data_IF_798695955907
#
_entry.id   IF_798695955907
#
_cell.length_a   1.000
_cell.length_b   1.000
_cell.length_c   1.000
_cell.angle_alpha   90.00
_cell.angle_beta   90.00
_cell.angle_gamma   90.00
#
_symmetry.space_group_name_H-M   'P 1'
#
loop_
_entity.id
_entity.type
_entity.pdbx_description
1 polymer ?
#
# COMPACT_ATOMS: atom_id res chain seq x y z
N UNK A 1 48.18 48.27 9.43
CA UNK A 1 47.19 48.53 8.18
C UNK A 1 47.66 48.27 7.09
N UNK A 2 47.43 47.06 6.56
CA UNK A 2 46.83 46.98 5.24
C UNK A 2 46.78 45.01 5.10
N UNK A 3 45.16 44.75 4.88
CA UNK A 3 44.96 43.69 4.53
C UNK A 3 45.22 43.33 2.50
N UNK A 4 44.74 42.65 2.48
CA UNK A 4 44.62 41.31 1.28
C UNK A 4 46.10 40.32 0.65
N UNK A 5 45.90 39.01 0.51
CA UNK A 5 44.80 38.00 -0.15
C UNK A 5 44.72 36.50 0.15
N UNK A 6 44.26 35.98 0.60
CA UNK A 6 44.45 34.28 0.17
C UNK A 6 43.06 34.13 -0.09
N UNK A 7 42.80 33.95 -1.22
CA UNK A 7 41.49 32.79 -2.11
C UNK A 7 41.13 31.48 -1.65
N UNK A 8 39.45 32.06 -1.09
CA UNK A 8 39.20 30.91 -0.81
C UNK A 8 38.53 29.47 -1.75
N UNK A 9 39.04 28.95 -1.33
CA UNK A 9 38.65 27.83 -2.34
C UNK A 9 37.50 27.32 -2.47
N UNK A 10 36.52 27.49 -3.29
CA UNK A 10 35.30 27.26 -2.99
C UNK A 10 35.24 25.27 -3.01
N UNK A 11 34.56 24.67 -2.07
CA UNK A 11 34.45 23.25 -2.07
C UNK A 11 33.45 22.76 -2.90
N UNK A 12 34.06 22.10 -4.01
CA UNK A 12 32.51 21.60 -5.06
C UNK A 12 31.98 20.50 -4.29
N UNK A 13 30.49 21.06 -4.07
CA UNK A 13 29.64 20.24 -3.80
C UNK A 13 29.65 18.86 -4.18
N UNK A 14 30.08 17.74 -3.13
CA UNK A 14 29.68 16.57 -3.00
C UNK A 14 28.28 16.09 -3.61
N UNK A 15 28.08 15.15 -4.13
CA UNK A 15 26.57 14.45 -4.46
C UNK A 15 26.31 14.37 -3.49
N UNK A 16 25.06 14.90 -2.70
CA UNK A 16 24.48 14.22 -1.72
C UNK A 16 23.96 12.53 -2.23
N UNK A 17 23.93 11.75 -1.24
CA UNK A 17 24.14 10.41 -1.32
C UNK A 17 22.20 10.04 -1.67
N UNK A 18 21.67 9.49 -2.71
CA UNK A 18 20.36 9.40 -2.87
C UNK A 18 19.78 8.79 -1.19
N UNK A 19 18.75 9.19 -1.08
CA UNK A 19 18.13 9.33 0.36
C UNK A 19 17.79 7.63 0.16
N UNK A 20 18.44 6.79 1.48
CA UNK A 20 18.27 5.52 2.11
C UNK A 20 16.53 5.56 1.79
N UNK A 21 15.79 4.35 0.84
CA UNK A 21 14.65 4.03 0.89
C UNK A 21 14.17 3.73 2.62
N UNK A 22 13.37 3.77 2.95
CA UNK A 22 12.88 3.37 4.68
C UNK A 22 12.90 1.87 4.47
N UNK A 23 13.13 1.53 5.76
CA UNK A 23 13.11 0.06 5.57
C UNK A 23 11.60 -0.78 5.54
N UNK A 24 11.59 -1.69 4.41
CA UNK A 24 10.71 -1.86 4.47
C UNK A 24 10.56 -3.63 4.54
N UNK A 25 10.21 -4.60 5.19
CA UNK A 25 10.17 -6.02 5.48
C UNK A 25 9.17 -6.41 4.18
N UNK A 26 9.02 -6.21 3.34
CA UNK A 26 7.77 -6.49 2.42
C UNK A 26 8.62 -6.66 0.78
N UNK A 27 9.84 -5.93 1.01
CA UNK A 27 10.64 -5.82 0.36
C UNK A 27 11.45 -7.58 0.49
N UNK A 28 12.08 -7.87 1.08
CA UNK A 28 12.76 -8.95 1.73
C UNK A 28 11.36 -9.90 1.32
N UNK A 29 10.39 -10.31 1.87
CA UNK A 29 9.25 -11.50 1.79
C UNK A 29 8.83 -11.79 0.38
N UNK A 30 8.81 -10.37 -0.17
CA UNK A 30 7.59 -10.03 -1.55
C UNK A 30 8.66 -11.30 -2.65
N UNK A 31 9.71 -11.03 -2.76
CA UNK A 31 10.64 -12.09 -3.61
C UNK A 31 9.91 -13.59 -3.67
N UNK A 32 10.06 -14.26 -2.23
CA UNK A 32 9.44 -15.61 -2.01
C UNK A 32 8.19 -15.66 -2.00
N UNK A 33 7.21 -14.89 -1.62
CA UNK A 33 5.60 -15.34 -1.77
C UNK A 33 5.18 -15.48 -3.92
N UNK A 34 4.78 -17.21 -3.23
CA UNK A 34 4.58 -17.59 -4.71
C UNK A 34 3.25 -16.82 -5.56
N UNK A 35 3.53 -17.02 -6.75
CA UNK A 35 2.13 -16.56 -7.63
C UNK A 35 0.80 -16.68 -6.73
N UNK A 36 -0.70 -15.68 -6.88
CA UNK A 36 -0.97 -16.32 -6.38
C UNK A 36 -2.02 -17.77 -6.92
N UNK A 37 -2.05 -18.75 -6.27
CA UNK A 37 -2.40 -20.26 -6.44
C UNK A 37 -4.15 -20.38 -6.85
N UNK A 38 -4.74 -18.91 -6.78
CA UNK A 38 -6.05 -18.88 -6.77
C UNK A 38 -6.95 -18.65 -8.71
N UNK A 39 -5.68 -18.56 -9.30
CA UNK A 39 -6.44 -18.30 -10.86
C UNK A 39 -5.82 -19.86 -11.17
N UNK A 40 -5.65 -21.05 -10.77
CA UNK A 40 -5.63 -22.38 -10.64
C UNK A 40 -6.91 -22.94 -10.34
N UNK A 41 -7.89 -22.15 -9.43
CA UNK A 41 -9.08 -23.27 -9.12
C UNK A 41 -10.51 -22.48 -10.11
N UNK A 42 -11.07 -23.39 -10.46
CA UNK A 42 -12.25 -23.42 -10.76
C UNK A 42 -13.31 -21.87 -10.59
N UNK A 43 -13.81 -21.48 -10.96
CA UNK A 43 -13.87 -19.91 -10.75
C UNK A 43 -15.08 -19.66 -9.95
N UNK A 44 -15.96 -20.83 -9.72
CA UNK A 44 -16.97 -20.90 -8.48
C UNK A 44 -15.84 -21.28 -7.21
N UNK A 45 -14.98 -21.91 -6.67
CA UNK A 45 -14.35 -21.63 -6.17
C UNK A 45 -13.26 -20.39 -5.61
N UNK A 46 -12.88 -19.92 -6.90
CA UNK A 46 -12.03 -18.96 -6.81
C UNK A 46 -12.65 -17.61 -6.20
N UNK A 47 -13.71 -17.28 -6.44
CA UNK A 47 -14.84 -16.66 -6.29
C UNK A 47 -14.58 -16.42 -4.57
N UNK A 48 -15.06 -17.80 -3.55
CA UNK A 48 -14.98 -17.21 -2.40
C UNK A 48 -13.61 -16.87 -1.94
N UNK A 49 -12.52 -16.82 -2.56
CA UNK A 49 -11.30 -16.45 -2.17
C UNK A 49 -11.46 -14.95 -2.61
N UNK A 50 -11.85 -14.54 -2.81
CA UNK A 50 -12.13 -12.76 -3.30
C UNK A 50 -11.50 -12.45 -4.61
N UNK A 51 -11.06 -13.61 -5.94
CA UNK A 51 -10.33 -13.32 -6.73
C UNK A 51 -12.42 -13.40 -7.76
N UNK A 52 -12.17 -12.20 -8.41
CA UNK A 52 -13.14 -11.72 -9.28
C UNK A 52 -12.40 -11.71 -11.46
N UNK A 53 -12.78 -12.29 -11.50
CA UNK A 53 -12.59 -12.68 -13.18
C UNK A 53 -13.26 -11.33 -13.60
N UNK A 54 -12.69 -10.40 -14.42
CA UNK A 54 -13.02 -9.09 -15.18
C UNK A 54 -13.84 -8.47 -14.12
N UNK A 55 -14.18 -6.88 -14.52
CA UNK A 55 -14.86 -5.99 -13.84
C UNK A 55 -16.45 -6.04 -14.10
N UNK A 56 -17.01 -7.03 -14.10
CA UNK A 56 -18.58 -7.12 -13.70
C UNK A 56 -19.11 -6.70 -12.39
N UNK A 57 -18.99 -5.23 -12.68
CA UNK A 57 -19.52 -4.74 -11.42
C UNK A 57 -21.13 -4.67 -12.03
N UNK A 58 -21.51 -6.17 -12.00
CA UNK A 58 -23.04 -5.98 -11.70
C UNK A 58 -23.61 -6.89 -10.64
N UNK A 59 -23.59 -5.67 -9.79
CA UNK A 59 -24.63 -6.25 -8.49
C UNK A 59 -26.19 -7.11 -9.25
N UNK A 60 -25.98 -8.51 -8.16
CA UNK A 60 -27.14 -9.57 -9.01
C UNK A 60 -28.53 -8.57 -8.47
N UNK A 61 -28.65 -7.87 -8.37
CA UNK A 61 -30.06 -7.72 -8.12
C UNK A 61 -30.30 -6.48 -8.77
N UNK A 62 -29.33 -5.81 -9.67
CA UNK A 62 -30.11 -5.43 -10.86
C UNK A 62 -30.61 -5.64 -12.13
N UNK A 63 -30.70 -6.83 -12.03
CA UNK A 63 -31.16 -7.69 -13.09
C UNK A 63 -32.94 -8.08 -12.74
N UNK A 64 -33.40 -7.79 -11.49
CA UNK A 64 -34.55 -8.16 -10.71
C UNK A 64 -35.99 -7.17 -11.11
N UNK A 65 -34.76 -6.12 -11.56
CA UNK A 65 -35.96 -4.49 -11.40
C UNK A 65 -36.67 -4.42 -12.68
N UNK A 66 -36.92 -5.36 -13.66
CA UNK A 66 -37.85 -4.70 -15.07
C UNK A 66 -39.62 -5.07 -14.40
N UNK A 67 -39.97 -5.24 -13.30
CA UNK A 67 -41.03 -5.48 -13.03
C UNK A 67 -42.20 -4.48 -12.13
N UNK A 68 -41.03 -3.85 -11.59
CA UNK A 68 -41.80 -2.67 -10.55
C UNK A 68 -41.71 -1.53 -11.53
N UNK A 69 -42.83 -1.43 -11.98
CA UNK A 69 -43.05 0.20 -12.75
C UNK A 69 -44.23 1.04 -12.08
N UNK A 70 -44.85 0.26 -11.08
CA UNK A 70 -45.88 1.03 -10.69
C UNK A 70 -45.78 2.04 -9.30
N UNK A 71 -44.66 2.50 -8.33
CA UNK A 71 -44.34 2.70 -7.41
C UNK A 71 -43.84 4.55 -7.27
N UNK A 72 -44.41 5.09 -6.56
CA UNK A 72 -44.79 6.61 -6.21
C UNK A 72 -43.44 7.22 -5.61
N UNK A 73 -42.02 6.89 -5.53
CA UNK A 73 -41.35 7.62 -4.91
C UNK A 73 -40.06 6.84 -6.20
N UNK A 74 -38.99 8.16 -5.87
CA UNK A 74 -37.94 8.35 -7.03
C UNK A 74 -37.30 6.75 -7.37
N UNK A 75 -36.69 6.40 -8.09
CA UNK A 75 -35.95 4.75 -8.34
C UNK A 75 -34.65 5.24 -7.66
N UNK A 76 -34.07 6.44 -7.65
CA UNK A 76 -33.03 6.41 -6.30
C UNK A 76 -33.01 6.18 -4.80
N UNK A 77 -34.34 6.47 -4.88
CA UNK A 77 -34.80 6.66 -3.20
C UNK A 77 -34.95 4.98 -2.73
N UNK A 78 -35.43 4.05 -3.41
CA UNK A 78 -35.48 2.65 -2.92
C UNK A 78 -34.27 1.74 -3.68
N UNK A 79 -33.14 2.07 -4.27
CA UNK A 79 -32.27 1.48 -4.42
C UNK A 79 -31.08 2.01 -3.58
N UNK A 80 -30.98 3.16 -3.03
CA UNK A 80 -30.27 3.55 -1.83
C UNK A 80 -30.82 3.11 -0.71
N UNK A 81 -31.84 2.77 -0.15
CA UNK A 81 -32.46 2.53 1.02
C UNK A 81 -32.48 1.01 1.03
N UNK A 82 -33.06 -0.07 -0.13
CA UNK A 82 -32.41 -1.27 -0.15
C UNK A 82 -30.98 -1.90 -0.54
N UNK A 83 -30.61 -1.44 -1.01
CA UNK A 83 -28.90 -1.66 -0.60
C UNK A 83 -28.25 -1.26 0.05
N UNK A 84 -28.28 -0.08 1.22
CA UNK A 84 -28.21 0.29 2.57
C UNK A 84 -28.29 -1.17 3.55
N UNK A 85 -29.75 -1.17 3.55
CA UNK A 85 -30.90 -2.07 4.28
C UNK A 85 -29.63 -3.63 3.81
N UNK A 86 -29.53 -4.05 2.93
CA UNK A 86 -29.27 -5.02 2.15
C UNK A 86 -27.04 -5.24 2.83
N UNK A 87 -26.66 -4.41 3.28
CA UNK A 87 -25.52 -3.96 3.58
C UNK A 87 -25.39 -4.14 4.96
N UNK A 88 -26.22 -3.45 5.87
CA UNK A 88 -26.34 -3.64 7.41
C UNK A 88 -26.88 -4.99 7.57
N UNK A 89 -28.41 -5.68 6.94
CA UNK A 89 -28.02 -6.68 7.01
C UNK A 89 -26.48 -7.86 7.20
N UNK A 90 -25.96 -7.91 6.18
CA UNK A 90 -24.66 -8.59 5.75
C UNK A 90 -23.85 -8.34 6.74
N UNK A 91 -23.98 -7.03 7.25
CA UNK A 91 -22.76 -6.58 8.41
C UNK A 91 -23.18 -7.49 9.73
N UNK A 92 -24.98 -7.27 9.97
CA UNK A 92 -25.40 -7.90 11.27
C UNK A 92 -25.46 -9.21 11.57
N UNK A 93 -25.43 -10.18 9.94
CA UNK A 93 -25.34 -11.73 9.65
C UNK A 93 -23.89 -12.10 9.98
N UNK A 94 -23.22 -11.25 9.00
CA UNK A 94 -21.93 -11.62 9.54
C UNK A 94 -21.17 -11.72 11.08
N UNK A 95 -21.24 -10.41 11.03
CA UNK A 95 -21.16 -10.48 12.42
C UNK A 95 -21.06 -11.11 13.29
N UNK A 96 -22.12 -11.68 13.61
CA UNK A 96 -23.25 -12.23 14.50
C UNK A 96 -22.80 -13.79 14.44
N UNK A 97 -22.80 -14.18 12.74
CA UNK A 97 -22.82 -15.52 12.50
C UNK A 97 -20.87 -16.13 13.15
N UNK A 98 -19.77 -14.56 12.35
CA UNK A 98 -18.67 -15.16 13.09
C UNK A 98 -18.32 -15.32 14.06
N UNK A 99 -18.68 -15.00 15.29
CA UNK A 99 -18.65 -14.39 16.41
C UNK A 99 -19.01 -15.87 17.44
N UNK A 100 -20.51 -16.13 16.78
CA UNK A 100 -20.78 -17.04 17.29
C UNK A 100 -20.46 -18.38 16.61
N UNK A 101 -19.69 -18.66 15.77
CA UNK A 101 -19.27 -19.83 15.91
C UNK A 101 -18.40 -19.84 16.08
N UNK A 102 -17.32 -18.88 16.63
CA UNK A 102 -16.19 -18.82 17.51
C UNK A 102 -16.84 -19.24 18.88
N UNK A 103 -17.33 -19.10 19.29
CA UNK A 103 -17.71 -19.33 20.82
C UNK A 103 -18.62 -20.39 20.86
N UNK A 104 -19.44 -21.18 20.03
CA UNK A 104 -19.72 -22.41 19.85
C UNK A 104 -18.66 -23.26 20.19
N UNK A 105 -17.55 -23.21 19.28
CA UNK A 105 -16.15 -23.98 19.15
C UNK A 105 -15.62 -23.80 20.58
N UNK A 106 -15.95 -22.36 20.76
CA UNK A 106 -15.12 -22.48 22.32
C UNK A 106 -15.74 -22.94 23.34
N UNK A 107 -16.85 -23.04 23.58
CA UNK A 107 -17.84 -23.70 24.51
C UNK A 107 -17.84 -25.27 24.45
N UNK A 108 -17.35 -25.80 23.76
CA UNK A 108 -17.12 -27.38 23.32
C UNK A 108 -15.75 -27.57 23.71
N UNK A 109 -14.76 -26.83 23.22
CA UNK A 109 -13.39 -27.55 23.49
C UNK A 109 -12.94 -27.92 24.66
N UNK A 110 -13.48 -27.04 26.11
CA UNK A 110 -12.99 -27.76 27.60
C UNK A 110 -13.52 -29.00 27.41
N UNK A 111 -14.36 -29.62 27.08
CA UNK A 111 -14.74 -31.39 27.16
C UNK A 111 -13.06 -32.42 25.70
N UNK A 112 -13.01 -31.57 25.05
CA UNK A 112 -12.10 -31.85 24.26
C UNK A 112 -10.55 -31.70 24.51
N UNK A 113 -9.91 -30.84 25.08
CA UNK A 113 -9.06 -30.27 25.22
C UNK A 113 -8.33 -30.37 27.14
N UNK A 114 -9.63 -31.04 28.36
CA UNK A 114 -9.15 -30.48 29.24
C UNK A 114 -8.70 -29.04 29.61
N UNK A 115 -8.66 -28.32 29.12
CA UNK A 115 -8.31 -26.61 29.59
C UNK A 115 -9.70 -25.86 30.12
N UNK A 116 -9.17 -24.92 30.66
CA UNK A 116 -10.42 -24.07 30.99
C UNK A 116 -10.49 -22.66 29.54
N UNK A 117 -11.47 -22.93 28.84
CA UNK A 117 -11.21 -21.99 27.57
C UNK A 117 -12.25 -20.81 28.18
N UNK A 118 -11.95 -19.59 27.90
CA UNK A 118 -13.02 -18.95 27.95
C UNK A 118 -14.18 -18.63 26.65
N UNK A 119 -15.53 -18.32 26.60
CA UNK A 119 -16.35 -18.49 25.71
C UNK A 119 -15.99 -17.71 24.81
N UNK A 120 -15.38 -16.50 24.54
CA UNK A 120 -14.18 -15.51 23.99
C UNK A 120 -13.76 -15.02 24.42
N UNK A 121 -12.65 -14.97 23.57
CA UNK A 121 -11.48 -13.67 23.32
C UNK A 121 -12.01 -12.16 23.21
N UNK A 122 -12.22 -11.21 23.94
CA UNK A 122 -12.99 -10.04 23.60
C UNK A 122 -12.11 -9.37 22.24
N UNK A 123 -10.98 -9.76 22.12
CA UNK A 123 -10.51 -9.14 20.86
C UNK A 123 -11.52 -9.37 19.62
N UNK A 124 -11.79 -10.70 19.73
CA UNK A 124 -12.51 -11.11 18.53
C UNK A 124 -13.67 -10.28 18.14
N UNK A 125 -14.40 -9.93 19.12
CA UNK A 125 -15.53 -8.73 19.07
C UNK A 125 -14.85 -7.98 18.20
N UNK A 126 -14.00 -6.92 18.31
CA UNK A 126 -13.71 -6.36 17.22
C UNK A 126 -12.74 -6.37 15.50
N UNK A 127 -11.87 -7.92 16.00
CA UNK A 127 -11.94 -8.08 14.84
C UNK A 127 -13.35 -8.21 13.80
N UNK A 128 -14.82 -8.82 14.47
CA UNK A 128 -15.97 -8.75 13.52
C UNK A 128 -16.08 -7.84 13.18
N UNK A 129 -15.98 -6.18 13.49
CA UNK A 129 -16.32 -5.14 13.07
C UNK A 129 -15.52 -4.79 12.18
N UNK A 130 -13.92 -5.53 11.96
CA UNK A 130 -12.72 -5.43 11.08
C UNK A 130 -13.68 -6.01 9.82
N UNK A 131 -13.59 -7.58 9.88
CA UNK A 131 -14.21 -8.45 8.70
C UNK A 131 -14.94 -7.97 7.93
N UNK A 132 -16.27 -7.50 9.11
CA UNK A 132 -18.03 -7.10 8.18
C UNK A 132 -18.04 -6.19 8.34
N UNK A 133 -18.05 -4.73 8.71
CA UNK A 133 -18.34 -3.68 8.57
C UNK A 133 -17.41 -3.04 7.26
N UNK A 134 -15.46 -2.79 7.63
CA UNK A 134 -14.83 -2.56 6.73
C UNK A 134 -13.80 -3.52 6.03
N UNK A 135 -14.51 -4.13 5.25
CA UNK A 135 -13.81 -5.17 4.37
C UNK A 135 -12.72 -4.92 3.59
N UNK A 136 -13.22 -3.65 2.98
CA UNK A 136 -11.93 -3.20 1.61
C UNK A 136 -10.08 -2.62 2.64
N UNK A 137 -10.26 -2.67 4.63
CA UNK A 137 -9.57 -1.90 5.02
C UNK A 137 -8.45 -2.90 4.83
N UNK A 138 -7.28 -2.41 4.62
CA UNK A 138 -6.08 -3.22 4.44
C UNK A 138 -5.79 -4.00 5.73
N UNK A 139 -6.52 -3.30 7.23
CA UNK A 139 -6.22 -3.99 8.89
C UNK A 139 -7.55 -5.38 8.58
N UNK A 140 -8.57 -5.43 7.84
CA UNK A 140 -9.30 -6.41 7.73
C UNK A 140 -8.68 -7.78 6.70
N UNK A 141 -7.56 -7.42 6.24
CA UNK A 141 -7.14 -8.39 5.33
C UNK A 141 -6.38 -9.81 5.94
N UNK A 142 -6.69 -11.33 5.49
CA UNK A 142 -6.36 -12.32 5.95
C UNK A 142 -4.85 -12.02 6.59
N UNK A 143 -3.67 -11.73 6.10
CA UNK A 143 -2.41 -11.87 6.87
C UNK A 143 -2.44 -10.81 7.80
N UNK A 144 -3.35 -9.92 8.30
CA UNK A 144 -2.80 -9.06 8.97
C UNK A 144 -4.27 -9.56 10.72
N UNK A 145 -5.34 -9.83 10.05
CA UNK A 145 -6.08 -11.14 11.24
C UNK A 145 -5.26 -12.19 11.31
N UNK A 146 -4.65 -13.04 11.05
CA UNK A 146 -3.89 -14.23 11.38
C UNK A 146 -2.45 -14.09 11.91
N UNK A 147 -1.64 -13.03 11.38
CA UNK A 147 -0.41 -12.67 12.25
C UNK A 147 -0.35 -11.86 13.23
N UNK A 148 -1.35 -10.93 12.94
CA UNK A 148 -1.66 -9.91 14.06
C UNK A 148 -1.53 -10.58 15.17
N UNK A 149 -2.84 -11.23 15.03
CA UNK A 149 -3.16 -11.79 16.41
C UNK A 149 -2.00 -13.12 16.86
N UNK A 150 -1.92 -13.99 16.34
CA UNK A 150 -0.50 -14.72 16.62
C UNK A 150 0.87 -13.82 17.48
N UNK A 151 1.25 -13.12 16.59
CA UNK A 151 2.08 -12.14 16.85
C UNK A 151 1.93 -11.55 18.17
N UNK A 152 0.87 -11.07 18.36
CA UNK A 152 0.42 -10.34 19.57
C UNK A 152 0.19 -11.03 20.73
N UNK A 153 -0.16 -12.39 20.64
CA UNK A 153 -0.07 -13.43 21.63
C UNK A 153 1.00 -13.88 22.26
N UNK A 154 2.00 -14.47 21.12
CA UNK A 154 3.18 -14.20 21.54
C UNK A 154 3.85 -14.05 22.49
N UNK A 155 3.87 -12.37 21.90
CA UNK A 155 4.69 -11.08 22.48
C UNK A 155 3.55 -11.22 24.06
N UNK A 156 2.42 -11.07 24.16
CA UNK A 156 1.51 -11.23 25.32
C UNK A 156 1.55 -12.05 26.57
N UNK A 157 1.56 -13.19 26.20
CA UNK A 157 2.47 -14.29 26.82
C UNK A 157 3.78 -14.52 27.25
N UNK A 158 4.52 -14.22 25.97
CA UNK A 158 6.21 -13.93 26.76
C UNK A 158 6.10 -12.89 27.74
N UNK A 159 5.66 -12.07 27.68
CA UNK A 159 5.72 -10.76 28.92
C UNK A 159 4.87 -11.02 30.29
N UNK A 160 3.76 -11.39 30.38
CA UNK A 160 3.15 -12.27 31.11
C UNK A 160 3.90 -13.41 31.70
N UNK A 161 4.12 -14.53 31.39
CA UNK A 161 5.73 -15.03 31.49
C UNK A 161 6.60 -15.00 32.20
N UNK A 162 7.15 -13.69 31.57
CA UNK A 162 8.52 -13.27 32.54
C UNK A 162 8.27 -12.73 33.49
N UNK A 163 6.84 -11.38 33.97
CA UNK A 163 6.53 -10.94 34.73
C UNK A 163 5.96 -12.26 35.89
N UNK A 164 5.64 -13.38 35.79
CA UNK A 164 5.01 -14.64 36.69
C UNK A 164 6.38 -15.10 37.31
N UNK A 165 7.56 -14.69 37.30
CA UNK A 165 8.75 -14.86 37.84
C UNK A 165 9.08 -14.05 38.95
N UNK A 166 8.06 -12.62 39.05
CA UNK A 166 8.02 -12.29 40.63
C UNK A 166 7.34 -12.72 41.52
N UNK A 167 7.23 -12.32 42.77
CA UNK A 167 6.35 -12.81 43.90
C UNK A 167 5.11 -12.47 43.26
N UNK A 168 4.54 -13.07 43.95
CA UNK A 168 2.70 -13.08 43.13
C UNK A 168 1.68 -11.54 43.58
N UNK A 169 2.46 -11.14 45.02
CA UNK A 169 1.27 -9.99 45.11
C UNK A 169 2.54 -9.00 44.51
N UNK A 170 3.57 -8.79 44.15
CA UNK A 170 4.48 -8.02 42.83
C UNK A 170 3.58 -8.12 41.69
N UNK A 171 3.64 -8.99 41.24
CA UNK A 171 2.81 -9.42 40.22
C UNK A 171 1.79 -8.71 39.71
N UNK A 172 0.59 -8.56 41.09
CA UNK A 172 -0.70 -8.47 40.95
C UNK A 172 -0.45 -6.45 40.91
N UNK A 173 0.36 -5.99 41.71
CA UNK A 173 0.46 -4.55 42.13
C UNK A 173 1.03 -3.92 40.32
N UNK A 174 2.14 -4.98 39.69
CA UNK A 174 2.62 -4.36 38.64
C UNK A 174 1.61 -4.86 37.23
N UNK A 175 0.64 -6.04 37.32
CA UNK A 175 0.07 -6.25 35.82
C UNK A 175 -0.59 -5.40 34.90
N UNK A 176 -0.74 -4.14 35.58
CA UNK A 176 -0.79 -3.02 34.18
C UNK A 176 0.01 -2.29 33.31
N UNK A 177 1.14 -2.76 33.98
CA UNK A 177 2.49 -2.67 33.24
C UNK A 177 2.91 -4.04 32.20
N UNK A 178 2.50 -4.97 32.88
CA UNK A 178 2.43 -5.98 31.93
C UNK A 178 1.80 -6.06 31.21
N UNK A 179 0.81 -5.61 31.37
CA UNK A 179 -0.35 -5.70 29.94
C UNK A 179 -0.37 -3.93 29.01
N UNK A 180 -0.05 -3.17 29.66
CA UNK A 180 0.97 -1.97 28.32
C UNK A 180 2.00 -2.28 27.97
N UNK A 181 3.14 -3.12 28.64
CA UNK A 181 4.08 -3.16 28.00
C UNK A 181 3.81 -4.26 26.80
N UNK A 182 3.19 -5.39 27.27
CA UNK A 182 2.59 -6.57 25.98
C UNK A 182 1.63 -5.77 24.54
N UNK A 183 1.09 -4.77 24.51
CA UNK A 183 0.41 -3.82 23.81
C UNK A 183 1.71 -3.12 23.31
N UNK A 184 2.62 -2.38 23.53
CA UNK A 184 3.78 -1.70 23.19
C UNK A 184 4.65 -2.19 22.25
N UNK A 185 4.89 -3.34 23.24
CA UNK A 185 5.70 -4.45 22.18
C UNK A 185 5.15 -5.18 20.68
N UNK A 186 3.92 -5.51 21.26
CA UNK A 186 3.19 -6.05 19.95
C UNK A 186 2.91 -5.27 19.02
N UNK A 187 2.41 -3.65 19.43
CA UNK A 187 2.56 -2.81 18.00
C UNK A 187 3.89 -2.58 17.64
N UNK A 188 5.09 -2.68 18.27
CA UNK A 188 6.32 -2.12 17.20
C UNK A 188 6.13 -3.57 16.89
N UNK A 189 5.93 -4.97 16.94
CA UNK A 189 6.74 -6.08 16.13
C UNK A 189 5.67 -5.92 15.02
N UNK A 190 3.90 -5.81 15.16
CA UNK A 190 3.03 -5.60 13.66
C UNK A 190 3.45 -4.53 13.21
N UNK A 191 3.79 -3.31 13.62
CA UNK A 191 4.34 -2.77 12.47
C UNK A 191 5.31 -3.13 11.67
N UNK A 192 6.70 -3.43 12.52
CA UNK A 192 7.62 -4.17 11.56
C UNK A 192 7.35 -4.92 10.53
N UNK A 193 6.50 -6.05 10.89
CA UNK A 193 6.09 -7.09 10.57
C UNK A 193 4.86 -6.67 9.54
N UNK A 194 4.76 -5.53 9.36
CA UNK A 194 3.29 -5.43 8.55
C UNK A 194 2.24 -5.68 8.29
N UNK A 195 2.27 -6.44 10.12
CA UNK A 195 0.57 -7.00 9.95
C UNK A 195 -0.22 -6.54 11.11
N UNK A 196 -0.31 -5.44 11.31
CA UNK A 196 -0.91 -3.86 11.80
C UNK A 196 -2.60 -4.95 12.01
N UNK A 197 -3.15 -5.41 13.11
CA UNK A 197 -4.58 -5.92 13.76
C UNK A 197 -5.16 -5.12 14.83
N UNK A 198 -5.69 -4.00 14.70
CA UNK A 198 -5.80 -3.39 15.86
C UNK A 198 -6.51 -4.13 17.30
N UNK A 199 -7.42 -5.08 16.80
CA UNK A 199 -8.01 -5.91 17.64
C UNK A 199 -6.81 -6.92 18.49
N UNK A 200 -5.78 -7.32 17.88
CA UNK A 200 -4.52 -8.22 18.59
C UNK A 200 -4.22 -7.36 19.45
N UNK A 201 -3.82 -5.74 19.31
CA UNK A 201 -4.06 -5.27 20.30
C UNK A 201 -4.63 -5.81 22.25
N UNK A 202 -5.62 -5.93 21.61
CA UNK A 202 -6.49 -6.34 22.94
C UNK A 202 -6.00 -8.06 23.25
N UNK A 203 -5.79 -8.80 22.12
CA UNK A 203 -5.12 -10.12 22.63
C UNK A 203 -3.73 -9.97 23.34
N UNK A 204 -2.80 -8.93 23.23
CA UNK A 204 -1.95 -9.28 23.69
C UNK A 204 -1.97 -8.93 25.40
N UNK A 205 -2.81 -7.20 25.13
CA UNK A 205 -3.45 -7.04 26.81
C UNK A 205 -3.96 -7.97 27.85
N UNK A 206 -4.93 -8.51 26.93
CA UNK A 206 -5.73 -9.58 27.71
C UNK A 206 -4.94 -10.64 28.27
N UNK A 207 -3.56 -11.43 27.37
CA UNK A 207 -2.85 -12.18 28.04
C UNK A 207 -2.23 -11.89 29.30
N UNK A 208 -1.99 -10.88 30.12
CA UNK A 208 -1.54 -10.37 31.27
C UNK A 208 -2.58 -9.92 32.31
N UNK A 209 -3.63 -9.29 31.97
CA UNK A 209 -4.70 -9.06 32.37
C UNK A 209 -5.47 -9.76 32.78
N UNK A 210 -6.45 -11.10 31.85
CA UNK A 210 -7.53 -11.69 32.17
C UNK A 210 -7.01 -12.70 33.00
N UNK A 211 -7.24 -13.32 34.11
CA UNK A 211 -6.90 -14.62 34.51
C UNK A 211 -7.30 -15.76 34.13
N UNK A 212 -8.26 -15.81 33.67
CA UNK A 212 -8.83 -17.20 32.56
C UNK A 212 -7.71 -17.40 30.97
N UNK A 213 -7.57 -16.10 30.84
CA UNK A 213 -6.45 -16.13 28.84
C UNK A 213 -4.71 -16.37 29.84
N UNK A 214 -4.94 -15.69 31.28
CA UNK A 214 -3.19 -16.37 31.69
C UNK A 214 -2.98 -17.26 32.02
N UNK A 215 -4.13 -18.42 32.69
CA UNK A 215 -3.77 -19.58 32.99
C UNK A 215 -3.65 -20.51 31.70
N UNK A 216 -4.29 -19.87 30.75
CA UNK A 216 -4.41 -20.65 29.15
C UNK A 216 -2.38 -20.51 28.77
N UNK A 217 -1.76 -19.45 29.23
CA UNK A 217 -0.45 -19.61 28.94
C UNK A 217 -0.05 -19.27 27.37
N UNK A 218 0.75 -20.33 26.91
CA UNK A 218 1.21 -20.74 25.38
C UNK A 218 0.10 -22.12 25.19
N UNK A 219 -0.95 -21.99 25.27
CA UNK A 219 -2.20 -22.54 24.92
C UNK A 219 -3.23 -21.16 24.42
N UNK A 220 -3.10 -20.08 24.15
CA UNK A 220 -3.44 -18.87 23.68
C UNK A 220 -2.85 -18.91 22.60
N UNK A 221 -1.93 -19.60 21.92
CA UNK A 221 -1.42 -19.59 20.61
C UNK A 221 -2.40 -20.12 19.31
N UNK A 222 -2.61 -21.31 19.27
CA UNK A 222 -3.31 -22.69 19.12
C UNK A 222 -4.44 -21.81 19.21
N UNK A 223 -5.39 -21.20 20.16
CA UNK A 223 -6.27 -20.87 20.35
C UNK A 223 -6.60 -20.00 19.16
N UNK A 224 -6.24 -18.77 19.27
CA UNK A 224 -6.39 -17.43 18.42
C UNK A 224 -6.25 -17.83 17.80
N UNK A 225 -5.11 -18.84 16.85
CA UNK A 225 -4.82 -19.29 15.02
C UNK A 225 -6.59 -19.84 15.07
N UNK A 226 -6.88 -20.70 16.25
CA UNK A 226 -8.09 -21.09 15.57
C UNK A 226 -9.36 -20.09 15.35
N UNK A 227 -9.31 -19.65 16.29
CA UNK A 227 -10.81 -18.47 16.27
C UNK A 227 -10.49 -17.49 15.16
N UNK A 228 -8.79 -17.07 14.71
CA UNK A 228 -8.60 -16.39 14.04
C UNK A 228 -8.81 -17.05 12.63
N UNK A 229 -8.80 -18.19 11.74
CA UNK A 229 -9.41 -19.05 11.16
C UNK A 229 -10.87 -19.45 10.34
N UNK A 230 -11.45 -19.41 12.16
CA UNK A 230 -12.69 -19.87 12.15
C UNK A 230 -13.28 -18.20 11.51
N UNK A 231 -13.02 -17.30 12.19
CA UNK A 231 -13.84 -15.79 11.73
C UNK A 231 -13.33 -15.65 10.30
N UNK A 232 -11.93 -16.01 9.84
CA UNK A 232 -11.66 -16.04 8.00
C UNK A 232 -12.83 -17.16 7.66
N UNK A 233 -12.60 -18.02 7.85
CA UNK A 233 -13.79 -19.02 7.24
C UNK A 233 -15.29 -18.21 6.83
N UNK A 234 -15.67 -17.79 8.07
CA UNK A 234 -17.32 -17.19 8.08
C UNK A 234 -16.73 -15.88 7.26
N UNK A 235 -15.81 -15.17 7.34
CA UNK A 235 -15.68 -13.98 6.50
C UNK A 235 -16.02 -13.83 5.17
N UNK A 236 -15.09 -15.32 4.85
CA UNK A 236 -15.02 -15.38 3.32
C UNK A 236 -16.40 -16.01 2.67
N UNK A 237 -17.19 -16.94 3.63
CA UNK A 237 -18.36 -16.87 2.94
C UNK A 237 -19.55 -16.22 3.32
N UNK A 238 -19.98 -15.26 4.26
CA UNK A 238 -20.71 -14.55 4.27
C UNK A 238 -20.63 -13.30 3.46
N UNK A 239 -19.34 -12.44 4.00
CA UNK A 239 -19.22 -11.29 2.57
C UNK A 239 -19.34 -11.87 0.83
N UNK A 240 -18.87 -13.08 0.84
CA UNK A 240 -18.77 -13.45 -0.45
C UNK A 240 -20.24 -13.91 -1.26
N UNK A 241 -20.91 -14.53 -0.17
CA UNK A 241 -22.17 -15.01 -0.64
C UNK A 241 -23.51 -13.72 -0.59
N UNK A 242 -22.98 -12.33 -0.23
CA UNK A 242 -23.77 -11.36 0.10
C UNK A 242 -23.28 -10.49 -1.25
N UNK A 243 -22.26 -11.16 -1.79
CA UNK A 243 -22.16 -10.16 -3.04
C UNK A 243 -20.86 -9.61 -2.75
N UNK A 244 -20.19 -9.38 -1.71
CA UNK A 244 -19.69 -8.05 -1.88
C UNK A 244 -17.80 -8.95 -1.91
N UNK A 245 -16.59 -8.08 -1.62
CA UNK A 245 -15.55 -8.59 -1.89
C UNK A 245 -14.55 -8.60 -1.44
N UNK A 246 -14.24 -10.08 -0.56
CA UNK A 246 -13.50 -10.30 0.84
C UNK A 246 -12.76 -11.42 0.73
N UNK A 247 -11.12 -11.67 0.33
CA UNK A 247 -10.17 -10.47 0.74
C UNK A 247 -10.47 -9.68 -0.50
N UNK A 248 -9.71 -8.84 -0.23
CA UNK A 248 -9.01 -7.73 -1.32
C UNK A 248 -7.84 -8.13 -1.99
N UNK A 249 -6.61 -8.73 -0.72
CA UNK A 249 -5.33 -9.19 -1.37
C UNK A 249 -5.26 -9.82 -0.14
N UNK A 250 -5.06 -11.16 -0.07
CA UNK A 250 -4.25 -12.32 0.48
C UNK A 250 -3.16 -11.78 1.54
N UNK A 251 -1.67 -11.16 0.79
CA UNK A 251 -0.62 -11.09 1.64
C UNK A 251 -0.12 -9.98 1.15
N UNK A 252 -0.21 -9.43 0.32
CA UNK A 252 0.17 -7.83 -0.21
C UNK A 252 -1.27 -7.11 -1.38
N UNK A 253 -0.82 -6.28 -0.86
CA UNK A 253 -2.18 -5.44 -2.20
C UNK A 253 -1.17 -4.79 -3.44
N UNK A 254 0.31 -5.16 -3.30
CA UNK A 254 1.18 -4.68 -4.51
C UNK A 254 1.23 -5.57 -5.44
N UNK A 255 1.44 -5.25 -6.63
CA UNK A 255 1.11 -5.82 -7.69
C UNK A 255 2.93 -6.49 -8.33
N UNK A 256 2.39 -8.18 -7.67
CA UNK A 256 4.05 -8.73 -7.71
C UNK A 256 4.39 -8.98 -8.96
N UNK A 257 3.57 -8.72 -10.26
CA UNK A 257 4.14 -9.36 -11.17
C UNK A 257 5.11 -7.96 -12.00
N UNK A 258 4.00 -6.81 -11.77
CA UNK A 258 4.30 -5.40 -12.37
C UNK A 258 5.68 -5.29 -11.84
N UNK A 259 5.71 -5.79 -10.18
CA UNK A 259 6.98 -5.49 -9.51
C UNK A 259 8.24 -6.12 -9.91
N UNK A 260 7.87 -7.30 -10.53
CA UNK A 260 9.10 -8.23 -11.01
C UNK A 260 8.76 -7.94 -12.34
N UNK A 261 8.71 -7.29 -13.48
CA UNK A 261 8.68 -6.96 -14.52
C UNK A 261 9.44 -5.76 -14.64
N UNK A 262 9.32 -5.02 -13.95
CA UNK A 262 10.15 -3.94 -13.75
C UNK A 262 11.27 -3.84 -13.41
N UNK A 263 11.77 -4.75 -12.59
CA UNK A 263 12.88 -4.95 -11.81
C UNK A 263 13.83 -6.08 -12.90
N UNK A 264 13.01 -6.73 -13.90
CA UNK A 264 13.57 -6.85 -14.64
C UNK A 264 14.40 -6.04 -16.08
N UNK A 265 13.08 -5.63 -16.70
CA UNK A 265 13.71 -4.10 -17.27
C UNK A 265 14.89 -3.33 -16.42
N UNK A 266 14.87 -2.75 -15.78
CA UNK A 266 15.55 -2.69 -14.46
C UNK A 266 17.53 -3.63 -14.57
N UNK A 267 17.19 -4.37 -14.36
CA UNK A 267 18.61 -5.49 -14.55
C UNK A 267 18.63 -4.86 -16.06
N UNK A 268 18.28 -5.37 -17.54
CA UNK A 268 18.12 -5.18 -18.78
C UNK A 268 18.80 -4.00 -18.69
N UNK A 269 18.46 -2.45 -18.72
CA UNK A 269 18.84 -1.40 -18.43
C UNK A 269 20.10 -1.51 -18.32
N UNK A 270 20.54 -1.94 -17.20
CA UNK A 270 21.54 -1.71 -16.30
C UNK A 270 23.09 -2.61 -17.08
N UNK A 271 22.36 -3.53 -17.70
CA UNK A 271 23.51 -4.59 -18.49
C UNK A 271 23.72 -4.04 -19.18
N UNK A 272 22.61 -3.70 -19.97
CA UNK A 272 22.49 -2.36 -21.56
C UNK A 272 23.70 -1.36 -21.63
N UNK A 273 23.53 -0.76 -20.19
CA UNK A 273 24.37 0.32 -19.96
C UNK A 273 25.64 0.27 -19.80
N UNK A 274 26.23 -1.22 -19.12
CA UNK A 274 27.68 -1.46 -18.39
C UNK A 274 27.98 -1.80 -20.14
N UNK A 275 27.51 -2.61 -20.65
CA UNK A 275 28.02 -3.01 -22.73
C UNK A 275 28.08 -1.58 -23.16
N UNK A 276 27.85 -0.95 -22.80
CA UNK A 276 27.98 0.78 -23.70
C UNK A 276 28.88 1.10 -23.29
N UNK A 277 29.07 1.48 -21.92
CA UNK A 277 30.05 1.82 -20.79
C UNK A 277 31.49 1.22 -21.24
N UNK A 278 31.41 -0.24 -21.64
CA UNK A 278 32.45 -1.24 -21.78
C UNK A 278 33.18 -0.72 -23.56
N UNK A 279 31.61 -0.92 -24.24
CA UNK A 279 32.44 -0.61 -25.58
C UNK A 279 33.20 0.68 -25.78
N UNK A 280 32.59 1.30 -24.92
CA UNK A 280 33.19 3.00 -25.49
C UNK A 280 34.25 3.19 -24.54
N UNK A 281 34.42 2.42 -23.64
CA UNK A 281 35.97 2.33 -23.42
C UNK A 281 37.15 1.35 -24.24
N UNK A 282 36.48 0.45 -24.86
CA UNK A 282 37.30 -0.42 -25.87
C UNK A 282 37.45 0.25 -27.03
N UNK A 283 36.64 1.52 -27.68
CA UNK A 283 36.89 2.21 -28.20
C UNK A 283 37.65 3.55 -28.33
N UNK A 284 38.35 4.07 -26.72
CA UNK A 284 38.77 4.67 -26.78
C UNK A 284 39.91 4.75 -26.48
N UNK A 285 40.09 2.96 -26.37
CA UNK A 285 41.92 2.41 -25.80
C UNK A 285 42.26 2.08 -27.79
N UNK A 286 41.37 1.70 -28.36
CA UNK A 286 41.77 1.50 -29.66
C UNK A 286 42.21 2.63 -30.57
N UNK A 287 41.56 4.00 -30.03
CA UNK A 287 41.76 5.34 -30.76
C UNK A 287 43.48 5.80 -29.81
N UNK A 288 44.07 5.50 -29.06
CA UNK A 288 44.87 5.38 -28.29
C UNK A 288 46.34 4.57 -28.81
N UNK A 289 46.27 3.63 -29.27
CA UNK A 289 47.01 2.87 -29.83
C UNK A 289 47.63 3.28 -31.67
N UNK A 290 47.02 3.87 -32.04
CA UNK A 290 47.45 4.79 -33.11
C UNK A 290 48.02 6.00 -33.46
N UNK A 291 48.65 6.73 -32.05
CA UNK A 291 49.55 7.99 -31.87
C UNK A 291 50.55 7.48 -31.17
N UNK A 292 50.95 6.52 -31.82
CA UNK A 292 52.70 6.16 -31.53
C UNK A 292 53.42 6.09 -32.51
N UNK A 293 53.31 6.97 -34.08
CA UNK A 293 54.03 6.65 -35.05
C UNK A 293 53.69 8.25 -35.26
N UNK A 294 53.97 9.33 -35.49
CA UNK A 294 54.64 10.37 -36.03
C UNK A 294 55.28 11.21 -35.68
N UNK A 295 56.20 12.16 -35.46
CA UNK A 295 56.78 13.74 -35.28
C UNK A 295 56.57 14.46 -36.22
N UNK A 296 55.90 15.68 -35.29
CA UNK A 296 56.83 16.90 -36.59
C UNK A 296 55.96 17.70 -37.49
N UNK A 297 54.68 18.19 -36.88
CA UNK A 297 54.96 19.61 -37.92
C UNK A 297 53.75 20.81 -37.56
N UNK A 298 53.83 21.74 -36.98
CA UNK A 298 52.63 22.81 -36.43
C UNK A 298 52.20 22.95 -37.91
N UNK A 299 50.76 23.34 -37.53
CA UNK A 299 49.46 23.97 -38.11
C UNK A 299 48.62 24.20 -37.17
N UNK A 300 48.56 25.72 -36.89
CA UNK A 300 47.99 26.44 -36.45
C UNK A 300 46.14 26.21 -36.19
N UNK A 301 45.88 25.71 -35.08
CA UNK A 301 44.51 25.97 -34.63
C UNK A 301 43.88 26.82 -34.99
N UNK A 302 42.60 27.06 -35.98
CA UNK A 302 41.47 28.24 -35.96
C UNK A 302 40.85 27.93 -35.10
N UNK A 303 40.69 29.55 -34.48
CA UNK A 303 39.72 29.72 -33.54
C UNK A 303 38.33 29.28 -33.64
N UNK A 304 37.74 29.11 -34.96
CA UNK A 304 36.65 28.51 -35.38
C UNK A 304 36.42 26.80 -35.05
N UNK A 305 37.47 26.31 -34.67
CA UNK A 305 37.95 24.69 -34.17
C UNK A 305 36.99 24.96 -32.62
N UNK A 306 37.90 25.70 -31.89
CA UNK A 306 37.08 25.95 -30.32
C UNK A 306 35.96 26.23 -30.30
N UNK A 307 35.33 27.14 -31.23
CA UNK A 307 33.84 27.79 -31.19
C UNK A 307 32.75 26.22 -31.32
N UNK A 308 33.31 25.75 -32.45
CA UNK A 308 32.62 24.13 -32.61
C UNK A 308 32.83 23.03 -31.54
N UNK A 309 33.79 22.93 -31.20
CA UNK A 309 33.67 21.87 -30.53
C UNK A 309 32.98 22.71 -28.43
N UNK A 310 33.09 23.85 -28.35
CA UNK A 310 32.25 24.65 -27.04
C UNK A 310 30.96 24.78 -27.55
N UNK A 311 30.40 24.66 -28.65
CA UNK A 311 29.30 24.69 -29.68
C UNK A 311 28.54 23.41 -28.77
N UNK A 312 29.33 22.43 -29.35
CA UNK A 312 28.48 20.95 -29.37
C UNK A 312 28.84 20.46 -27.87
N UNK A 313 29.50 20.57 -27.06
CA UNK A 313 29.82 20.68 -25.96
C UNK A 313 28.32 21.19 -25.21
N UNK A 314 28.09 22.23 -25.06
CA UNK A 314 26.64 23.07 -25.08
C UNK A 314 25.13 22.51 -25.23
N UNK A 315 25.29 21.82 -26.02
CA UNK A 315 24.26 21.04 -26.48
C UNK A 315 23.90 19.28 -25.94
N UNK A 316 25.22 18.88 -25.17
CA UNK A 316 25.13 18.01 -24.89
C UNK A 316 24.93 17.91 -23.24
N UNK A 317 24.76 18.87 -22.70
CA UNK A 317 24.24 19.35 -21.16
C UNK A 317 22.35 19.46 -20.85
N UNK A 318 21.51 19.42 -21.61
CA UNK A 318 20.38 19.07 -21.13
C UNK A 318 19.49 18.32 -21.27
N UNK A 319 19.40 18.09 -19.79
CA UNK A 319 18.81 16.63 -19.94
C UNK A 319 17.16 17.26 -19.84
N UNK A 320 16.16 16.45 -20.78
CA UNK A 320 14.56 16.54 -21.30
C UNK A 320 14.04 16.51 -19.77
N UNK A 321 13.89 17.87 -19.15
CA UNK A 321 12.91 17.57 -17.77
C UNK A 321 11.42 17.12 -18.34
N UNK A 322 11.63 16.18 -18.59
CA UNK A 322 10.57 15.13 -19.09
C UNK A 322 9.85 15.53 -17.60
N UNK A 323 8.70 16.27 -17.22
CA UNK A 323 7.52 15.94 -15.51
C UNK A 323 7.37 14.85 -15.65
N UNK A 324 7.96 14.05 -15.19
CA UNK A 324 7.67 12.76 -14.69
C UNK A 324 7.07 13.28 -13.60
N UNK A 325 5.17 13.32 -13.73
CA UNK A 325 4.42 13.67 -12.73
C UNK A 325 4.41 11.98 -12.11
N UNK A 326 5.25 11.77 -10.62
CA UNK A 326 5.38 10.81 -9.86
C UNK A 326 4.04 11.58 -8.86
N UNK A 327 2.74 10.85 -9.28
CA UNK A 327 1.75 10.39 -8.04
C UNK A 327 2.81 10.03 -6.61
N UNK A 328 2.64 10.39 -5.88
CA UNK A 328 2.68 9.81 -4.36
C UNK A 328 1.91 10.39 -3.65
N UNK A 329 1.00 9.86 -3.68
CA UNK A 329 -0.60 10.05 -2.49
C UNK A 329 0.24 9.21 -1.32
N UNK A 330 0.23 9.91 -0.22
CA UNK A 330 0.26 9.45 1.51
C UNK A 330 -0.21 8.20 1.72
N UNK A 331 -1.29 7.74 0.96
CA UNK A 331 -2.59 6.77 1.67
C UNK A 331 -2.51 5.97 0.53
N UNK A 332 -2.05 5.50 -0.43
CA UNK A 332 -2.03 4.44 -1.40
C UNK A 332 -1.12 2.91 -0.99
N UNK A 333 -1.93 2.03 -0.34
CA UNK A 333 -1.39 0.82 -0.53
C UNK A 333 -1.01 -0.06 -1.61
N UNK A 334 -2.22 0.34 -3.02
CA UNK A 334 -2.03 -0.39 -4.41
C UNK A 334 -1.51 0.18 -5.47
N UNK A 335 -0.66 0.37 -6.05
CA UNK A 335 -0.35 0.88 -7.14
C UNK A 335 -1.25 0.06 -8.51
N UNK A 336 -1.53 1.26 -9.25
CA UNK A 336 -2.63 0.85 -10.29
C UNK A 336 -1.46 0.94 -11.76
N UNK A 337 -1.43 0.07 -12.36
CA UNK A 337 -0.67 0.58 -13.45
C UNK A 337 -1.47 0.94 -14.58
N UNK A 338 -1.05 3.01 -15.31
CA UNK A 338 -1.68 2.93 -16.06
C UNK A 338 -1.44 2.02 -17.59
N UNK A 339 -2.52 1.71 -18.42
CA UNK A 339 -2.41 1.38 -19.74
C UNK A 339 -2.31 2.76 -20.24
N UNK A 340 -1.53 2.90 -21.49
CA UNK A 340 -1.31 3.63 -22.50
C UNK A 340 -2.50 3.04 -23.82
N UNK A 341 -3.42 3.64 -23.60
CA UNK A 341 -4.30 3.17 -24.46
C UNK A 341 -4.02 3.79 -26.34
N UNK A 342 -3.01 3.20 -26.64
CA UNK A 342 -2.97 3.63 -27.99
C UNK A 342 -4.33 3.78 -29.29
N UNK A 343 -4.36 4.68 -30.08
CA UNK A 343 -5.67 4.78 -30.91
C UNK A 343 -6.28 3.88 -31.74
N UNK A 344 -7.35 3.28 -31.25
CA UNK A 344 -8.02 2.64 -32.06
C UNK A 344 -9.02 3.12 -33.15
N UNK A 345 -8.45 3.17 -34.50
CA UNK A 345 -8.65 3.70 -35.68
C UNK A 345 -10.41 3.66 -35.71
N UNK A 346 -11.55 4.75 -35.73
CA UNK A 346 -12.58 4.67 -36.00
C UNK A 346 -12.62 6.38 -37.81
N UNK A 347 -12.69 5.65 -39.09
CA UNK A 347 -12.82 6.04 -39.88
C UNK A 347 -14.20 7.34 -39.92
N UNK A 348 -14.48 8.42 -40.07
CA UNK A 348 -14.90 9.16 -40.87
C UNK A 348 -14.43 10.60 -41.25
N UNK A 349 -14.98 10.59 -42.32
CA UNK A 349 -14.19 12.01 -43.72
C UNK A 349 -14.65 13.05 -42.44
N UNK A 350 -13.89 14.32 -42.55
CA UNK A 350 -14.63 15.76 -43.49
C UNK A 350 -14.58 17.03 -42.75
N UNK A 351 -13.54 18.16 -43.17
CA UNK A 351 -13.42 19.44 -42.84
C UNK A 351 -12.94 19.80 -42.27
N UNK A 352 -11.60 20.09 -42.58
CA UNK A 352 -10.88 21.85 -42.30
C UNK A 352 -10.41 22.65 -41.23
N UNK A 353 -9.14 23.01 -41.19
CA UNK A 353 -9.09 24.15 -40.66
C UNK A 353 -8.82 24.28 -38.96
N UNK A 354 -7.08 24.31 -38.51
CA UNK A 354 -6.71 25.80 -37.59
C UNK A 354 -6.89 25.46 -36.33
N UNK A 355 -6.26 25.26 -34.97
CA UNK A 355 -5.17 25.12 -34.60
C UNK A 355 -5.11 25.98 -33.19
N UNK A 356 -4.67 25.25 -32.22
CA UNK A 356 -4.02 25.68 -31.10
C UNK A 356 -4.83 25.84 -29.41
N UNK A 357 -4.89 25.27 -28.80
CA UNK A 357 -4.74 25.71 -27.26
C UNK A 357 -5.91 25.14 -26.67
N UNK A 358 -6.31 23.98 -26.41
CA UNK A 358 -7.67 23.55 -25.65
C UNK A 358 -6.78 22.51 -24.73
N UNK A 359 -6.50 22.46 -23.86
CA UNK A 359 -5.94 20.95 -23.43
C UNK A 359 -7.21 20.75 -21.71
N UNK A 360 -8.21 19.71 -22.04
CA UNK A 360 -8.06 19.17 -21.46
C UNK A 360 -8.44 19.37 -19.78
N UNK A 361 -9.55 20.18 -20.03
CA UNK A 361 -10.06 20.92 -18.65
C UNK A 361 -11.56 19.96 -18.22
N UNK A 362 -11.62 18.96 -18.60
CA UNK A 362 -12.93 18.22 -18.12
C UNK A 362 -12.57 17.08 -17.23
N UNK A 363 -11.64 16.05 -16.86
CA UNK A 363 -11.62 15.24 -16.01
C UNK A 363 -10.32 15.04 -15.06
N UNK A 364 -10.19 16.38 -14.39
CA UNK A 364 -8.78 16.48 -12.81
C UNK A 364 -9.14 17.56 -12.55
N UNK A 365 -8.72 16.51 -11.31
CA UNK A 365 -8.70 17.98 -9.66
C UNK A 365 -7.47 18.68 -10.38
N UNK A 366 -7.99 19.85 -10.48
CA UNK A 366 -6.02 21.15 -10.16
C UNK A 366 -6.41 21.41 -9.00
N UNK A 367 -5.08 20.96 -8.11
CA UNK A 367 -5.05 22.21 -7.10
C UNK A 367 -3.33 22.45 -6.94
N UNK A 368 -3.84 23.70 -6.90
CA UNK A 368 -3.02 25.12 -7.05
C UNK A 368 -2.62 25.97 -5.44
N UNK A 369 -1.51 26.39 -5.29
CA UNK A 369 -1.40 27.53 -3.98
C UNK A 369 -2.85 27.96 -3.63
N UNK A 370 -3.06 28.38 -4.62
CA UNK A 370 -4.57 29.45 -4.57
C UNK A 370 -5.54 29.31 -4.79
N UNK A 371 -5.67 28.12 -5.29
CA UNK A 371 -7.53 27.27 -6.14
C UNK A 371 -7.14 26.31 -6.10
N UNK A 372 -8.26 25.77 -5.71
CA UNK A 372 -9.11 24.64 -6.27
C UNK A 372 -9.61 24.42 -7.04
N UNK A 373 -9.60 23.48 -8.74
CA UNK A 373 -10.73 23.85 -9.59
C UNK A 373 -10.94 21.97 -9.40
N UNK A 374 -12.43 21.86 -9.46
CA UNK A 374 -12.89 20.78 -9.32
C UNK A 374 -14.05 20.52 -11.11
N UNK A 375 -13.81 19.24 -11.34
CA UNK A 375 -14.89 18.96 -11.93
C UNK A 375 -16.08 19.13 -11.62
N UNK A 376 -17.23 19.91 -12.24
CA UNK A 376 -18.76 19.75 -12.31
C UNK A 376 -19.26 18.91 -12.01
N UNK A 377 -19.02 17.43 -12.31
CA UNK A 377 -19.79 16.61 -11.68
C UNK A 377 -18.99 15.75 -11.04
N UNK A 378 -18.38 16.26 -10.14
CA UNK A 378 -17.70 15.95 -8.77
C UNK A 378 -18.09 16.53 -7.65
N UNK A 379 -19.14 16.20 -7.14
CA UNK A 379 -20.11 16.46 -5.83
C UNK A 379 -18.78 15.93 -4.56
N UNK A 380 -17.98 16.79 -3.99
CA UNK A 380 -16.90 16.53 -2.81
C UNK A 380 -17.80 16.36 -1.74
N UNK A 381 -17.69 15.54 -0.94
CA UNK A 381 -18.03 16.07 0.59
C UNK A 381 -17.47 16.23 1.71
N UNK A 382 -17.39 16.61 2.63
CA UNK A 382 -16.93 17.72 3.29
C UNK A 382 -15.45 17.35 4.13
N UNK A 383 -15.67 16.13 4.36
CA UNK A 383 -14.10 15.46 4.63
C UNK A 383 -13.22 15.63 3.50
N UNK A 384 -13.61 15.22 1.78
CA UNK A 384 -12.93 15.25 0.97
C UNK A 384 -11.91 16.57 0.34
N UNK A 385 -13.06 17.86 0.60
CA UNK A 385 -12.78 19.23 0.71
C UNK A 385 -11.70 19.39 1.76
N UNK A 386 -11.62 18.88 2.50
CA UNK A 386 -10.68 19.21 3.61
C UNK A 386 -9.69 18.68 3.71
N UNK A 387 -9.22 17.73 2.83
CA UNK A 387 -7.89 16.78 2.04
C UNK A 387 -7.46 17.53 1.34
N UNK A 388 -8.28 18.31 0.32
CA UNK A 388 -7.51 19.02 -0.87
C UNK A 388 -7.05 20.29 -0.19
N UNK A 389 -7.87 20.85 1.19
CA UNK A 389 -7.69 22.14 1.55
C UNK A 389 -5.69 22.34 2.15
N UNK A 390 -5.41 21.09 2.85
CA UNK A 390 -4.78 20.51 3.44
C UNK A 390 -3.45 20.08 2.68
N UNK A 391 -3.49 19.95 1.22
CA UNK A 391 -2.65 19.47 -0.02
C UNK A 391 -2.56 21.12 -0.58
N UNK A 392 -3.33 22.11 -0.74
CA UNK A 392 -3.33 23.54 -1.22
C UNK A 392 -2.05 23.93 -0.67
N UNK A 393 -2.46 24.02 1.56
CA UNK A 393 -1.20 24.52 2.16
C UNK A 393 -0.33 24.00 2.16
N UNK A 394 0.20 22.79 1.84
CA UNK A 394 1.33 22.06 1.85
C UNK A 394 2.16 22.41 0.85
N UNK A 395 1.56 22.99 -0.22
CA UNK A 395 2.25 23.06 -1.52
C UNK A 395 2.29 24.82 -1.05
N UNK A 396 2.35 25.10 -0.72
CA UNK A 396 1.74 26.79 -0.01
C UNK A 396 3.41 26.84 0.50
N UNK A 397 3.76 26.07 1.60
CA UNK A 397 4.48 26.02 2.19
C UNK A 397 6.08 25.60 1.87
N UNK A 398 5.65 24.52 1.06
CA UNK A 398 6.58 23.86 -0.37
C UNK A 398 7.45 25.04 -0.61
N UNK A 399 6.55 25.75 -1.31
CA UNK A 399 7.03 27.07 -2.10
C UNK A 399 7.72 27.93 -1.20
N UNK A 400 7.21 28.28 -0.27
CA UNK A 400 7.70 29.47 0.63
C UNK A 400 9.13 29.19 1.07
N UNK A 401 9.49 27.82 1.32
CA UNK A 401 10.69 27.05 1.81
C UNK A 401 11.89 27.07 0.88
N UNK A 402 11.10 26.48 -0.51
CA UNK A 402 12.34 27.26 -2.06
C UNK A 402 13.10 28.62 -1.95
N UNK A 403 11.60 29.48 -1.94
CA UNK A 403 11.77 31.17 -1.56
C UNK A 403 12.84 31.45 -0.74
N UNK A 404 12.63 30.72 0.55
CA UNK A 404 14.16 30.95 1.42
C UNK A 404 14.83 30.25 1.51
N UNK A 405 15.43 29.41 0.18
CA UNK A 405 16.78 28.93 0.47
C UNK A 405 17.03 27.85 1.24
N UNK A 406 16.34 27.16 1.89
CA UNK A 406 16.22 26.30 2.90
C UNK A 406 16.50 25.12 2.82
#
# INVERSE_FOLDING_TARGET
>A
MSQQSSSEQAGRPQPSRPPTTPFDIDNYFNPFVPRNPLRFLPTHISYWFGYRQHATQRHPFFSLHSSINDLRLPRWYYVWHLHTAFLYSSMLIGAFCGVAIIENVFLALPQLSGHTVPIVIASFGAAAILEYNTIESPLAQPRNLILGHFLSAVVGVGITKLFLHLPPDRFEDLRWVAGALSVGLASILMSFSKTIHPPAGATALLAATNLEIQDLGWWLLPLVLLASMLMLASALVVNNGMGRRYPVYWWTPVDLQALRDQRRKERLTRRQKEEADVEKAVGSVEGRDHSLSQTDTEAAVSDEDLRKELSAEQERGRPDRANRAVSYSATDRVPRPERETGPESEDTEGSGKKSTSQVMSGESILVTSHKIVTPEWLELSDWEDEVLRILMERIKEGRRSEELGM
#
